data_IF_290294173629
#
_entry.id   IF_290294173629
#
_cell.length_a   1.000
_cell.length_b   1.000
_cell.length_c   1.000
_cell.angle_alpha   90.00
_cell.angle_beta   90.00
_cell.angle_gamma   90.00
#
_symmetry.space_group_name_H-M   'P 1'
#
loop_
_entity.id
_entity.type
_entity.pdbx_description
1 polymer ?
#
# COMPACT_ATOMS: atom_id res chain seq x y z
N UNK A 1 12.98 13.88 -1.74
CA UNK A 1 12.96 12.39 -2.68
C UNK A 1 11.56 13.33 -3.62
N UNK A 2 11.16 13.58 -4.71
CA UNK A 2 10.01 13.07 -5.48
C UNK A 2 8.85 12.44 -4.61
N UNK A 3 7.37 12.86 -4.70
CA UNK A 3 6.41 11.84 -4.32
C UNK A 3 6.38 10.91 -5.27
N UNK A 4 6.45 11.22 -6.40
CA UNK A 4 6.42 10.08 -7.55
C UNK A 4 7.41 9.59 -8.08
N UNK A 5 8.23 8.39 -8.23
CA UNK A 5 9.20 7.43 -8.71
C UNK A 5 9.31 8.40 -10.15
N UNK A 6 10.44 8.22 -10.44
CA UNK A 6 10.59 8.36 -12.16
C UNK A 6 9.78 7.15 -12.96
N UNK A 7 9.74 5.97 -12.49
CA UNK A 7 9.36 4.71 -13.37
C UNK A 7 7.46 5.00 -13.66
N UNK A 8 7.09 5.99 -12.52
CA UNK A 8 5.45 6.18 -12.52
C UNK A 8 5.22 7.78 -13.14
N UNK A 9 6.12 8.29 -13.70
CA UNK A 9 5.63 9.94 -14.22
C UNK A 9 4.65 10.36 -14.51
N UNK A 10 4.57 9.19 -15.52
CA UNK A 10 3.66 9.00 -16.63
C UNK A 10 2.43 8.11 -16.51
N UNK A 11 2.40 7.37 -14.76
CA UNK A 11 1.07 7.01 -14.99
C UNK A 11 -0.17 7.35 -15.02
N UNK A 12 -1.10 6.26 -15.75
CA UNK A 12 -2.07 7.15 -15.90
C UNK A 12 -3.51 6.07 -15.53
N UNK A 13 -4.67 6.35 -15.16
CA UNK A 13 -5.62 5.26 -14.99
C UNK A 13 -7.10 5.85 -15.28
N UNK A 14 -8.27 5.23 -15.83
CA UNK A 14 -9.32 5.25 -16.03
C UNK A 14 -10.12 4.43 -15.32
N UNK A 15 -9.50 4.22 -14.11
CA UNK A 15 -10.53 2.68 -12.84
C UNK A 15 -10.96 4.43 -12.31
N UNK A 16 -12.63 3.63 -11.65
CA UNK A 16 -13.45 4.80 -11.74
C UNK A 16 -13.60 5.03 -9.86
N UNK A 17 -13.04 3.58 -9.29
CA UNK A 17 -12.71 4.02 -7.95
C UNK A 17 -11.35 4.98 -7.48
N UNK A 18 -10.53 5.19 -8.33
CA UNK A 18 -9.71 6.30 -8.21
C UNK A 18 -10.29 7.37 -8.77
N UNK A 19 -11.15 7.88 -9.71
CA UNK A 19 -11.45 9.05 -9.94
C UNK A 19 -12.41 9.24 -8.82
N UNK A 20 -13.13 8.71 -8.42
CA UNK A 20 -13.82 8.70 -7.10
C UNK A 20 -13.47 9.30 -5.69
N UNK A 21 -12.06 8.50 -5.48
CA UNK A 21 -11.12 8.96 -4.63
C UNK A 21 -10.41 9.84 -4.82
N UNK A 22 -10.33 10.27 -5.87
CA UNK A 22 -9.65 11.53 -5.99
C UNK A 22 -10.46 12.77 -5.88
N UNK A 23 -11.88 12.63 -6.43
CA UNK A 23 -13.17 13.55 -6.22
C UNK A 23 -13.14 14.21 -4.91
N UNK A 24 -13.02 13.22 -4.03
CA UNK A 24 -13.66 13.17 -2.54
C UNK A 24 -12.27 13.72 -1.75
N UNK A 25 -11.04 13.41 -1.95
CA UNK A 25 -9.79 13.69 -1.37
C UNK A 25 -9.27 15.73 -2.26
N UNK A 26 -9.93 15.81 -3.26
CA UNK A 26 -10.15 17.06 -3.55
C UNK A 26 -11.40 18.42 -3.18
N UNK A 27 -11.71 17.37 -3.16
CA UNK A 27 -13.38 18.58 -2.08
C UNK A 27 -12.83 18.57 -0.94
N UNK A 28 -11.52 18.38 -0.05
CA UNK A 28 -11.60 18.20 1.26
C UNK A 28 -11.98 17.24 2.08
N UNK A 29 -12.55 16.39 1.85
CA UNK A 29 -13.01 15.19 2.43
C UNK A 29 -11.77 13.67 2.49
N UNK A 30 -12.89 12.80 3.44
CA UNK A 30 -12.08 11.61 3.72
C UNK A 30 -12.14 10.31 2.83
N UNK A 31 -11.25 10.03 2.03
CA UNK A 31 -11.16 8.88 1.13
C UNK A 31 -10.33 7.83 1.35
N UNK A 32 -10.56 6.39 1.49
CA UNK A 32 -9.83 5.75 1.88
C UNK A 32 -10.55 4.49 1.00
N UNK A 33 -9.12 3.70 0.11
CA UNK A 33 -9.10 3.32 -0.82
C UNK A 33 -8.28 1.57 -0.72
N UNK A 34 -8.69 0.71 -0.45
CA UNK A 34 -7.89 -0.56 -0.61
C UNK A 34 -7.78 -1.48 -1.70
N UNK A 35 -6.65 -1.08 -2.70
CA UNK A 35 -6.50 -1.34 -3.87
C UNK A 35 -5.74 -2.67 -3.94
N UNK A 36 -6.42 -3.69 -4.79
CA UNK A 36 -6.18 -5.13 -4.59
C UNK A 36 -6.18 -5.41 -6.09
N UNK A 37 -5.41 -7.29 -5.79
CA UNK A 37 -5.49 -7.88 -7.27
C UNK A 37 -3.48 -8.38 -7.02
N UNK A 38 -4.02 -9.67 -8.04
CA UNK A 38 -2.67 -10.02 -8.19
C UNK A 38 -1.13 -9.58 -8.28
N UNK A 39 -0.20 -9.93 -8.62
CA UNK A 39 0.76 -9.46 -8.87
C UNK A 39 0.92 -9.06 -10.44
N UNK A 40 1.48 -8.04 -11.06
CA UNK A 40 1.64 -7.16 -12.04
C UNK A 40 0.20 -7.06 -12.55
N UNK A 41 -0.94 -6.71 -11.50
CA UNK A 41 -2.38 -6.13 -12.08
C UNK A 41 -1.98 -4.70 -12.30
N UNK A 42 -0.95 -3.86 -11.82
CA UNK A 42 -0.71 -2.61 -12.11
C UNK A 42 -1.13 -1.76 -10.95
N UNK A 43 -1.23 -2.09 -9.45
CA UNK A 43 -1.83 -1.32 -8.55
C UNK A 43 -0.70 -0.27 -8.35
N UNK A 44 0.46 0.09 -8.07
CA UNK A 44 1.39 0.42 -7.70
C UNK A 44 1.31 1.75 -8.93
N UNK A 45 1.14 1.42 -10.13
CA UNK A 45 1.20 2.36 -11.64
C UNK A 45 -0.54 3.25 -10.92
N UNK A 46 -1.52 2.09 -10.65
CA UNK A 46 -3.08 2.68 -10.18
C UNK A 46 -2.85 3.89 -8.90
N UNK A 47 -2.04 3.16 -8.18
CA UNK A 47 -2.23 4.43 -6.60
C UNK A 47 -0.89 5.62 -7.55
N UNK A 48 -0.18 5.58 -7.94
CA UNK A 48 1.15 6.38 -8.39
C UNK A 48 0.26 7.60 -9.48
N UNK A 49 -1.08 7.22 -10.00
CA UNK A 49 -1.41 7.68 -10.86
C UNK A 49 -2.90 8.37 -10.71
N UNK A 50 -3.40 7.83 -9.21
CA UNK A 50 -3.95 9.23 -8.43
C UNK A 50 -3.34 9.87 -8.36
N UNK A 51 -1.80 9.97 -7.43
CA UNK A 51 -0.93 10.86 -7.07
C UNK A 51 -0.66 11.94 -8.12
N UNK A 52 -0.58 11.18 -9.38
CA UNK A 52 -0.50 12.56 -10.10
C UNK A 52 -1.69 13.26 -10.63
N UNK A 53 -2.78 12.81 -10.41
CA UNK A 53 -4.12 13.58 -10.73
C UNK A 53 -4.43 14.73 -9.37
N UNK A 54 -3.67 14.24 -8.44
CA UNK A 54 -3.58 15.18 -7.11
C UNK A 54 -2.89 16.48 -7.54
N UNK A 55 -1.89 15.91 -8.27
CA UNK A 55 -0.72 16.98 -7.81
C UNK A 55 -1.18 18.10 -9.39
N UNK A 56 -1.62 17.40 -10.24
CA UNK A 56 -2.14 17.92 -11.86
C UNK A 56 -2.99 19.34 -11.74
N UNK A 57 -3.52 18.49 -10.05
CA UNK A 57 -5.15 19.74 -9.55
C UNK A 57 -4.57 20.22 -9.00
N UNK A 58 -3.13 20.61 -7.91
CA UNK A 58 -2.72 21.70 -7.42
C UNK A 58 -2.90 21.24 -6.15
N UNK A 59 -3.33 19.83 -5.79
CA UNK A 59 -2.72 19.56 -4.20
C UNK A 59 -1.65 19.72 -3.50
N UNK A 60 -1.12 20.32 -2.45
CA UNK A 60 -0.16 20.39 -2.39
C UNK A 60 0.73 18.87 -2.17
N UNK A 61 2.34 18.92 -2.58
CA UNK A 61 3.17 17.39 -2.51
C UNK A 61 3.38 17.43 -0.99
N UNK A 62 3.88 18.50 -0.28
CA UNK A 62 4.20 18.40 1.03
C UNK A 62 2.50 17.33 2.18
N UNK A 63 1.56 17.34 1.40
CA UNK A 63 0.30 16.97 2.05
C UNK A 63 0.43 15.47 1.51
N UNK A 64 1.26 15.24 0.74
CA UNK A 64 1.46 13.42 0.48
C UNK A 64 2.57 12.68 1.01
N UNK A 65 2.34 11.56 1.80
CA UNK A 65 3.37 10.55 1.94
C UNK A 65 3.04 9.29 1.38
N UNK A 66 4.24 8.63 0.77
CA UNK A 66 4.28 7.21 0.43
C UNK A 66 5.09 6.66 1.07
N UNK A 67 4.62 5.28 1.60
CA UNK A 67 5.84 4.50 2.38
C UNK A 67 5.55 3.09 1.78
N UNK A 68 6.79 2.55 1.27
CA UNK A 68 6.96 1.48 1.53
C UNK A 68 6.56 0.36 2.83
N UNK A 69 5.43 -1.09 2.22
CA UNK A 69 5.61 -1.73 3.51
C UNK A 69 6.73 -2.26 4.18
N UNK A 70 7.70 -2.69 3.11
CA UNK A 70 9.05 -3.24 3.61
C UNK A 70 9.92 -1.98 4.62
N UNK A 71 10.05 -1.18 4.61
CA UNK A 71 9.92 0.00 5.34
C UNK A 71 9.27 0.31 6.40
N UNK A 72 8.04 -0.21 6.47
CA UNK A 72 7.36 0.29 7.94
C UNK A 72 8.03 -1.22 8.97
N UNK A 73 8.06 -1.73 8.07
CA UNK A 73 8.36 -3.34 9.14
C UNK A 73 9.62 -3.01 9.62
N UNK A 74 10.91 -2.18 9.42
CA UNK A 74 12.32 -1.94 9.99
C UNK A 74 12.13 -1.43 10.75
N UNK A 75 11.43 0.17 10.71
CA UNK A 75 11.87 1.79 11.02
C UNK A 75 10.36 2.20 11.92
N UNK A 76 9.48 1.52 12.34
CA UNK A 76 8.52 1.84 13.08
C UNK A 76 8.31 2.24 13.73
N UNK A 77 8.47 3.92 14.24
CA UNK A 77 8.45 4.50 15.49
C UNK A 77 7.09 4.95 16.14
N UNK A 78 6.84 4.60 17.08
CA UNK A 78 5.75 4.94 16.94
C UNK A 78 5.08 6.57 16.81
N UNK A 79 4.26 7.06 15.91
CA UNK A 79 3.85 8.24 15.82
C UNK A 79 4.41 8.43 14.35
N UNK A 80 5.28 7.76 13.80
CA UNK A 80 5.36 8.24 12.25
C UNK A 80 4.30 8.39 11.49
N UNK A 81 3.56 7.48 12.01
CA UNK A 81 2.03 7.44 10.62
C UNK A 81 0.97 8.83 11.54
N UNK A 82 1.07 8.90 12.77
CA UNK A 82 -0.14 10.14 13.78
C UNK A 82 1.13 10.96 12.71
N UNK A 83 2.14 11.47 12.25
CA UNK A 83 3.04 12.74 11.80
C UNK A 83 2.83 12.81 10.15
N UNK A 84 2.04 11.86 9.92
CA UNK A 84 1.71 11.58 8.56
C UNK A 84 1.10 12.83 7.62
N UNK A 85 1.08 13.06 6.15
CA UNK A 85 0.37 14.01 5.80
C UNK A 85 -1.36 13.78 5.87
N UNK A 86 -1.95 14.70 4.85
CA UNK A 86 -3.61 14.87 4.68
C UNK A 86 -3.45 13.08 3.91
N UNK A 87 -2.62 12.65 3.04
CA UNK A 87 -2.72 11.53 2.20
C UNK A 87 -1.60 10.81 2.36
N UNK A 88 -1.73 9.70 2.06
CA UNK A 88 -1.11 8.15 2.88
C UNK A 88 -1.33 7.42 1.72
N UNK A 89 -0.13 6.83 0.96
CA UNK A 89 -0.02 5.85 0.30
C UNK A 89 0.84 4.37 1.02
N UNK A 90 0.48 3.44 1.22
CA UNK A 90 0.82 2.31 1.37
C UNK A 90 1.23 1.06 0.66
N UNK A 91 2.45 0.89 -0.48
CA UNK A 91 2.70 0.37 -1.03
C UNK A 91 2.97 -1.11 -0.77
N UNK A 92 2.47 -2.28 -1.32
CA UNK A 92 3.01 -3.55 -1.34
C UNK A 92 2.88 -4.00 -0.07
N UNK A 93 1.51 -4.16 0.66
CA UNK A 93 1.78 -4.55 2.23
C UNK A 93 1.64 -5.93 1.88
N UNK A 94 1.55 -6.46 0.99
CA UNK A 94 1.25 -8.20 1.32
C UNK A 94 3.15 -8.52 0.18
N UNK A 95 4.12 -8.11 0.49
CA UNK A 95 5.48 -8.38 0.28
C UNK A 95 5.16 -10.12 0.72
N UNK A 96 4.75 -11.04 -0.12
CA UNK A 96 5.11 -12.59 0.41
C UNK A 96 6.21 -12.43 0.32
N UNK A 97 7.12 -13.85 0.99
CA UNK A 97 8.44 -14.61 0.81
C UNK A 97 8.20 -15.14 -0.88
N UNK A 98 7.08 -15.03 -1.51
CA UNK A 98 7.70 -15.67 -3.01
C UNK A 98 8.57 -14.56 -4.23
N UNK A 99 9.28 -14.10 -3.69
CA UNK A 99 10.66 -13.02 -3.96
C UNK A 99 11.43 -14.14 -4.03
N UNK A 100 11.53 -15.17 -3.06
CA UNK A 100 12.49 -15.81 -2.92
C UNK A 100 12.30 -17.42 -4.30
N UNK A 101 11.51 -17.02 -4.78
CA UNK A 101 10.87 -18.28 -6.47
C UNK A 101 12.02 -18.40 -7.52
N UNK A 102 13.19 -18.62 -7.06
CA UNK A 102 14.11 -19.20 -7.89
C UNK A 102 15.79 -19.02 -6.74
N UNK A 103 15.71 -20.31 -6.33
CA UNK A 103 17.10 -21.55 -6.12
C UNK A 103 17.76 -20.57 -5.23
N UNK A 104 17.76 -19.73 -4.13
CA UNK A 104 18.61 -20.00 -2.64
C UNK A 104 18.24 -21.06 -1.99
N UNK A 105 19.32 -22.02 -1.85
CA UNK A 105 19.08 -23.25 -0.98
C UNK A 105 18.55 -22.48 0.19
N UNK A 106 17.63 -23.17 1.11
CA UNK A 106 16.65 -22.83 2.37
C UNK A 106 18.01 -22.45 3.20
N UNK A 107 18.22 -20.77 3.84
CA UNK A 107 18.61 -20.85 4.50
C UNK A 107 17.87 -21.77 5.76
N UNK A 108 18.65 -22.05 6.49
CA UNK A 108 18.26 -22.78 8.01
C UNK A 108 18.05 -21.54 9.27
N UNK A 109 16.55 -20.89 8.23
CA UNK A 109 16.24 -19.88 9.10
C UNK A 109 14.93 -20.57 10.59
N UNK A 110 15.68 -21.55 10.97
CA UNK A 110 14.92 -22.54 12.09
C UNK A 110 15.45 -21.48 13.64
N UNK A 111 15.93 -20.33 13.31
CA UNK A 111 16.54 -19.62 14.51
C UNK A 111 15.27 -19.12 15.29
N UNK A 112 15.05 -19.35 16.30
CA UNK A 112 14.05 -18.73 16.75
C UNK A 112 14.03 -17.60 17.12
N UNK A 113 14.94 -16.58 16.67
CA UNK A 113 15.42 -15.24 17.13
C UNK A 113 14.75 -14.73 15.65
N UNK A 114 14.89 -15.12 14.85
CA UNK A 114 14.75 -15.15 13.16
C UNK A 114 13.26 -14.57 13.16
N UNK A 115 12.24 -16.14 13.80
CA UNK A 115 10.91 -16.32 13.58
C UNK A 115 10.76 -15.00 14.80
N UNK A 116 11.03 -14.67 16.04
CA UNK A 116 10.34 -13.84 16.70
C UNK A 116 10.74 -12.16 15.82
N UNK A 117 12.33 -11.76 15.00
CA UNK A 117 11.87 -10.70 14.76
C UNK A 117 11.10 -10.27 13.87
N UNK A 118 10.96 -11.67 12.73
CA UNK A 118 9.32 -11.45 11.56
C UNK A 118 8.31 -11.41 12.36
N UNK A 119 7.92 -12.14 13.22
CA UNK A 119 6.72 -12.01 14.35
C UNK A 119 6.56 -10.21 14.93
N UNK A 120 7.97 -9.88 15.49
CA UNK A 120 7.82 -8.40 15.53
C UNK A 120 7.58 -7.06 14.65
N UNK A 121 8.22 -7.67 13.25
CA UNK A 121 8.01 -6.66 12.41
C UNK A 121 6.69 -6.88 11.83
N UNK A 122 5.71 -7.95 11.84
CA UNK A 122 4.58 -8.06 11.26
C UNK A 122 3.51 -7.32 12.47
N UNK A 123 4.11 -7.35 13.52
CA UNK A 123 2.86 -6.70 14.60
C UNK A 123 3.55 -5.23 14.33
N UNK A 124 4.49 -4.71 13.89
CA UNK A 124 4.40 -3.28 14.01
C UNK A 124 3.64 -2.35 12.93
N UNK A 125 3.79 -3.46 11.99
CA UNK A 125 3.52 -3.29 10.58
C UNK A 125 1.33 -3.15 11.00
N UNK A 126 1.05 -3.89 11.34
CA UNK A 126 -0.18 -4.27 12.14
C UNK A 126 -0.89 -3.02 13.00
N UNK A 127 0.07 -3.04 13.53
CA UNK A 127 -0.23 -1.57 14.41
C UNK A 127 0.21 -0.01 13.83
N UNK A 128 0.66 -0.39 12.26
CA UNK A 128 0.66 1.08 12.31
C UNK A 128 -0.60 1.09 11.18
N UNK A 129 -0.94 0.14 10.67
CA UNK A 129 -2.04 -0.02 9.47
C UNK A 129 -3.35 0.43 10.44
N UNK A 130 -3.61 -0.10 11.62
CA UNK A 130 -4.74 0.03 12.49
C UNK A 130 -4.91 1.61 13.04
N UNK A 131 -3.60 1.50 13.44
CA UNK A 131 -3.76 3.88 13.71
C UNK A 131 -3.77 4.22 12.45
N UNK A 132 -3.65 4.17 11.14
CA UNK A 132 -3.63 4.81 9.99
C UNK A 132 -5.58 4.67 9.79
N UNK A 133 -6.04 3.82 10.14
CA UNK A 133 -7.42 3.54 9.54
C UNK A 133 -8.45 3.89 10.68
N UNK A 134 -8.18 4.23 12.30
CA UNK A 134 -8.21 4.74 13.06
C UNK A 134 -8.38 6.18 12.81
N UNK A 135 -7.22 7.00 12.44
CA UNK A 135 -7.77 8.64 11.98
C UNK A 135 -8.37 9.13 11.58
N UNK A 136 -9.15 10.25 11.90
CA UNK A 136 -9.72 11.03 11.52
C UNK A 136 -9.03 11.95 10.16
N UNK A 137 -10.38 12.24 9.03
CA UNK A 137 -9.40 13.22 7.90
C UNK A 137 -8.45 12.29 7.49
N UNK A 138 -7.66 11.32 7.26
CA UNK A 138 -6.56 10.76 6.52
C UNK A 138 -7.48 10.04 5.72
N UNK A 139 -7.16 10.89 4.38
CA UNK A 139 -7.11 9.87 3.49
C UNK A 139 -6.14 8.93 3.06
N UNK A 140 -6.15 7.68 2.44
CA UNK A 140 -5.43 6.79 2.02
C UNK A 140 -5.25 5.46 1.10
N UNK A 141 -4.68 5.13 0.53
CA UNK A 141 -4.35 3.82 -0.73
C UNK A 141 -3.60 3.35 0.04
N UNK A 142 -4.20 1.94 0.24
CA UNK A 142 -3.46 0.68 0.70
C UNK A 142 -3.76 -0.46 -0.39
N UNK A 143 -2.41 -1.00 -0.90
CA UNK A 143 -2.21 -1.68 -1.86
C UNK A 143 -1.76 -3.40 -1.17
N UNK A 144 -2.60 -4.31 -1.63
CA UNK A 144 -2.51 -5.67 -1.32
C UNK A 144 -3.09 -6.49 -2.15
N UNK A 145 -1.93 -7.86 -2.31
CA UNK A 145 -2.47 -8.85 -3.35
C UNK A 145 -3.89 -9.47 -3.33
N UNK A 146 -4.75 -9.36 -2.03
CA UNK A 146 -5.85 -10.68 -1.95
C UNK A 146 -6.49 -10.30 -0.13
N UNK A 147 -7.14 -10.14 -0.18
CA UNK A 147 -7.97 -10.21 1.59
C UNK A 147 -7.21 -11.39 2.24
N UNK A 148 -6.73 -12.67 1.89
CA UNK A 148 -6.30 -13.02 2.15
C UNK A 148 -4.49 -13.19 2.76
N UNK A 149 -3.90 -12.56 2.15
CA UNK A 149 -2.69 -12.26 2.13
C UNK A 149 -2.76 -10.72 3.09
N UNK A 150 -3.90 -9.97 3.02
CA UNK A 150 -3.71 -9.38 3.84
C UNK A 150 -3.71 -9.54 5.35
N UNK A 151 -5.12 -10.46 5.32
CA UNK A 151 -5.29 -11.15 6.74
C UNK A 151 -3.95 -11.60 7.61
N UNK A 152 -3.02 -12.38 6.29
CA UNK A 152 -1.59 -13.01 7.15
C UNK A 152 -0.60 -12.24 7.20
N UNK A 153 -0.47 -10.59 6.96
CA UNK A 153 0.55 -9.82 6.96
C UNK A 153 0.04 -8.82 8.01
N UNK A 154 -1.59 -8.30 8.57
CA UNK A 154 -1.76 -7.61 10.00
C UNK A 154 -3.21 -8.39 10.53
N UNK A 155 -3.19 -8.90 10.35
CA UNK A 155 -4.14 -9.84 11.22
C UNK A 155 -5.48 -9.58 10.66
N UNK A 156 -6.16 -10.62 11.05
CA UNK A 156 -7.75 -10.84 10.93
C UNK A 156 -8.69 -9.24 11.32
N UNK A 157 -8.49 -9.15 12.84
CA UNK A 157 -8.72 -7.68 12.98
C UNK A 157 -8.80 -6.75 12.60
N UNK A 158 -7.67 -6.32 12.02
CA UNK A 158 -6.93 -5.14 11.37
C UNK A 158 -7.77 -5.09 9.73
N UNK A 159 -7.53 -6.33 9.73
CA UNK A 159 -8.87 -6.47 7.81
C UNK A 159 -9.93 -5.84 8.19
N UNK A 160 -10.46 -6.87 8.96
CA UNK A 160 -11.83 -6.48 9.08
C UNK A 160 -12.50 -5.21 9.41
N UNK A 161 -11.51 -4.54 10.00
CA UNK A 161 -11.63 -2.49 10.07
C UNK A 161 -11.19 -2.11 8.99
N UNK A 162 -10.02 -2.43 8.36
CA UNK A 162 -9.82 -1.81 6.75
C UNK A 162 -11.18 -2.03 5.92
N UNK A 163 -11.70 -3.13 5.75
CA UNK A 163 -12.89 -3.64 5.19
C UNK A 163 -14.41 -2.83 5.40
N UNK A 164 -14.37 -2.20 6.60
CA UNK A 164 -15.58 -1.75 7.15
C UNK A 164 -15.21 -0.36 6.77
N UNK A 165 -13.98 0.65 6.75
CA UNK A 165 -13.59 1.72 6.17
C UNK A 165 -13.58 1.97 5.18
N UNK A 166 -13.10 1.46 4.30
CA UNK A 166 -12.54 1.36 2.73
C UNK A 166 -13.46 1.28 1.83
N UNK A 167 -13.30 2.20 0.91
CA UNK A 167 -14.01 1.38 -0.93
C UNK A 167 -13.22 0.59 -1.01
N UNK A 168 -13.59 -0.94 -1.50
CA UNK A 168 -12.15 -2.30 -2.08
C UNK A 168 -12.32 -1.89 -3.54
N UNK A 169 -11.15 -2.11 -4.56
CA UNK A 169 -11.14 -1.72 -5.43
C UNK A 169 -9.98 -3.00 -6.38
N UNK A 170 -10.62 -3.69 -7.05
CA UNK A 170 -9.76 -4.82 -7.19
C UNK A 170 -9.21 -4.66 -8.94
N UNK A 171 -8.03 -5.06 -9.20
CA UNK A 171 -7.50 -4.98 -10.13
C UNK A 171 -7.21 -6.37 -10.90
N UNK A 172 -7.69 -6.76 -12.26
CA UNK A 172 -7.48 -7.66 -13.11
C UNK A 172 -6.09 -8.17 -13.13
N UNK A 173 -5.35 -9.17 -13.40
CA UNK A 173 -4.22 -9.30 -13.84
C UNK A 173 -4.29 -9.03 -15.58
N UNK A 174 -3.69 -8.20 -16.05
CA UNK A 174 -2.93 -7.46 -17.23
C UNK A 174 -2.30 -8.96 -17.96
N UNK A 175 -2.37 -9.20 -19.10
CA UNK A 175 -1.38 -9.97 -19.92
C UNK A 175 0.04 -8.95 -19.64
N UNK A 176 0.89 -10.20 -19.24
CA UNK A 176 2.39 -9.83 -19.54
C UNK A 176 2.67 -9.51 -20.98
N UNK A 177 3.44 -8.57 -21.37
CA UNK A 177 4.03 -8.35 -22.41
C UNK A 177 5.05 -9.12 -23.21
N UNK A 178 4.53 -9.90 -23.90
CA UNK A 178 5.43 -10.33 -24.37
C UNK A 178 7.04 -9.90 -24.76
N UNK A 179 8.00 -10.48 -24.30
CA UNK A 179 9.14 -9.60 -24.59
C UNK A 179 9.08 -10.46 -26.18
N UNK A 180 9.28 -9.89 -26.80
CA UNK A 180 9.93 -10.20 -28.07
C UNK A 180 11.54 -10.62 -28.07
N UNK A 181 12.13 -11.39 -27.70
CA UNK A 181 13.61 -11.17 -27.77
C UNK A 181 14.18 -11.36 -29.41
#
# INVERSE_FOLDING_TARGET
>A
MPVIPALFRDAETDHPAIAQWCSTVLAGDTARLLLMGPHWSGKSHTAYAALRRLLAAGYPESDITVHQALELKGIYEPGMIENTTRVTVIDDLTVSADLTGEATAPLETDSADVQALMALEAGALADAIARLSSLPRRSWILIASSIERLIETVGEETTERLLAVAEQAELAQRPRPRLDW
#
